data_IF_133063924920
#
_entry.id   IF_133063924920
#
_cell.length_a   1.000
_cell.length_b   1.000
_cell.length_c   1.000
_cell.angle_alpha   90.00
_cell.angle_beta   90.00
_cell.angle_gamma   90.00
#
_symmetry.space_group_name_H-M   'P 1'
#
loop_
_entity.id
_entity.type
_entity.pdbx_description
1 polymer ?
#
# COMPACT_ATOMS: atom_id res chain seq x y z
N UNK A 1 7.87 -11.27 -39.56
CA UNK A 1 6.97 -11.76 -40.39
C UNK A 1 6.01 -10.88 -40.89
N UNK A 2 5.43 -10.09 -42.14
CA UNK A 2 4.76 -9.46 -42.11
C UNK A 2 3.53 -10.03 -41.86
N UNK A 3 2.12 -9.95 -41.50
CA UNK A 3 1.48 -9.97 -41.55
C UNK A 3 0.33 -9.67 -42.63
N UNK A 4 -0.18 -10.83 -43.45
CA UNK A 4 -1.43 -10.47 -44.59
C UNK A 4 -2.36 -10.46 -44.05
N UNK A 5 -3.26 -9.56 -45.20
CA UNK A 5 -4.64 -9.84 -44.54
C UNK A 5 -5.51 -10.71 -44.78
N UNK A 6 -6.64 -10.91 -43.72
CA UNK A 6 -7.50 -11.76 -43.76
C UNK A 6 -8.36 -12.58 -45.28
N UNK A 7 -8.39 -11.79 -45.74
CA UNK A 7 -9.19 -11.58 -47.07
C UNK A 7 -8.33 -11.98 -48.37
N UNK A 8 -6.72 -11.20 -48.47
CA UNK A 8 -5.95 -11.43 -49.64
C UNK A 8 -4.54 -11.53 -49.12
N UNK A 9 -3.92 -11.58 -50.26
CA UNK A 9 -2.32 -11.62 -49.99
C UNK A 9 -1.30 -10.71 -50.15
N UNK A 10 -2.40 -9.31 -49.57
CA UNK A 10 -1.89 -8.13 -49.26
C UNK A 10 -1.33 -7.79 -48.16
N UNK A 11 -0.11 -6.64 -47.71
CA UNK A 11 -0.09 -6.69 -46.34
C UNK A 11 -1.05 -5.83 -45.99
N UNK A 12 -1.03 -6.11 -44.28
CA UNK A 12 -1.69 -5.64 -43.59
C UNK A 12 -1.54 -3.89 -43.13
N UNK A 13 -3.04 -3.24 -43.39
CA UNK A 13 -2.76 -1.89 -42.95
C UNK A 13 -2.07 -1.60 -41.87
N UNK A 14 -1.87 -2.00 -40.83
CA UNK A 14 -1.27 -1.40 -39.65
C UNK A 14 -0.85 -3.08 -39.01
N UNK A 15 -0.22 -2.93 -37.85
CA UNK A 15 0.03 -4.25 -37.25
C UNK A 15 -1.13 -4.54 -36.14
N UNK A 16 -2.02 -3.92 -35.96
CA UNK A 16 -3.52 -4.39 -34.93
C UNK A 16 -4.70 -4.70 -36.35
N UNK A 17 -4.34 -4.12 -37.46
CA UNK A 17 -5.57 -4.42 -38.32
C UNK A 17 -5.50 -5.81 -39.39
N UNK A 18 -6.70 -6.81 -39.28
CA UNK A 18 -6.46 -8.32 -40.01
C UNK A 18 -6.70 -7.63 -41.28
N UNK A 19 -6.59 -6.45 -41.72
CA UNK A 19 -6.96 -6.13 -42.88
C UNK A 19 -6.30 -5.11 -43.98
N UNK A 20 -6.08 -5.16 -45.27
CA UNK A 20 -5.63 -4.37 -45.87
C UNK A 20 -6.61 -3.40 -45.76
N UNK A 21 -6.04 -2.24 -46.96
CA UNK A 21 -6.32 -0.66 -47.02
C UNK A 21 -7.67 -0.69 -47.21
N UNK A 22 -7.78 -1.73 -48.55
CA UNK A 22 -8.76 -1.79 -49.20
C UNK A 22 -10.31 -2.47 -48.87
N UNK A 23 -9.79 -3.63 -47.73
CA UNK A 23 -10.51 -4.78 -47.45
C UNK A 23 -11.44 -3.61 -46.22
N UNK A 24 -10.30 -3.28 -45.28
CA UNK A 24 -10.67 -2.23 -44.49
C UNK A 24 -12.09 -0.93 -44.66
N UNK A 25 -12.22 -0.81 -45.96
CA UNK A 25 -13.41 0.09 -46.31
C UNK A 25 -14.30 -0.48 -46.56
N UNK A 26 -14.16 -1.75 -47.08
CA UNK A 26 -15.43 -2.97 -47.49
C UNK A 26 -15.91 -3.12 -45.55
N UNK A 27 -15.12 -3.64 -45.52
CA UNK A 27 -15.56 -4.07 -43.51
C UNK A 27 -15.87 -2.76 -42.81
N UNK A 28 -15.56 -1.50 -42.95
CA UNK A 28 -16.55 -0.59 -42.39
C UNK A 28 -17.67 0.07 -43.69
N UNK A 29 -18.08 -0.48 -44.82
CA UNK A 29 -19.06 -0.30 -45.62
C UNK A 29 -20.45 -1.73 -45.02
N UNK A 30 -19.54 -2.55 -44.36
CA UNK A 30 -20.65 -3.75 -43.67
C UNK A 30 -20.94 -3.42 -42.66
N UNK A 31 -20.52 -2.70 -41.60
CA UNK A 31 -20.94 -2.31 -40.13
C UNK A 31 -21.62 -1.04 -40.81
N UNK A 32 -21.19 -0.48 -41.62
CA UNK A 32 -22.19 0.94 -41.79
C UNK A 32 -23.83 0.47 -42.43
N UNK A 33 -23.53 -1.18 -43.05
CA UNK A 33 -25.08 -1.68 -43.66
C UNK A 33 -26.32 -1.91 -42.87
N UNK A 34 -25.40 -2.27 -41.64
CA UNK A 34 -26.18 -2.61 -39.95
C UNK A 34 -26.43 -1.19 -39.25
N UNK A 35 -26.71 -0.20 -39.80
CA UNK A 35 -27.23 0.79 -38.95
C UNK A 35 -28.23 0.51 -38.07
N UNK A 36 -28.58 0.09 -36.75
CA UNK A 36 -29.92 0.05 -36.35
C UNK A 36 -30.97 0.49 -36.82
N UNK A 37 -32.52 0.26 -36.50
CA UNK A 37 -33.33 1.12 -36.54
C UNK A 37 -33.52 1.90 -35.73
N UNK A 38 -34.41 3.51 -36.55
CA UNK A 38 -34.20 3.98 -35.07
C UNK A 38 -35.18 3.53 -33.89
N UNK A 39 -35.25 4.34 -32.71
CA UNK A 39 -35.84 4.14 -31.32
C UNK A 39 -35.99 5.02 -30.52
N UNK A 40 -36.90 5.10 -29.68
CA UNK A 40 -37.13 6.34 -28.94
C UNK A 40 -35.85 6.44 -27.59
N UNK A 41 -35.34 7.61 -27.72
CA UNK A 41 -34.10 8.43 -26.80
C UNK A 41 -34.64 8.39 -25.36
N UNK A 42 -34.17 7.49 -24.32
CA UNK A 42 -35.07 6.85 -23.02
C UNK A 42 -35.03 8.40 -22.11
N UNK A 43 -34.31 9.16 -22.33
CA UNK A 43 -34.76 10.51 -22.03
C UNK A 43 -35.50 11.67 -22.53
N UNK A 44 -35.75 11.78 -23.82
CA UNK A 44 -36.35 12.75 -24.01
C UNK A 44 -38.02 12.34 -24.62
N UNK A 45 -37.72 10.74 -25.42
CA UNK A 45 -38.44 9.92 -26.03
C UNK A 45 -39.10 10.46 -27.58
N UNK A 46 -38.27 11.55 -27.75
CA UNK A 46 -38.00 11.81 -29.18
C UNK A 46 -37.18 10.14 -29.77
N UNK A 47 -37.52 10.50 -31.77
CA UNK A 47 -36.79 9.36 -32.43
C UNK A 47 -35.44 9.46 -32.39
N UNK A 48 -34.54 8.64 -31.93
CA UNK A 48 -33.17 8.70 -33.04
C UNK A 48 -33.29 7.67 -34.00
N UNK A 49 -33.22 9.09 -35.12
CA UNK A 49 -33.07 8.29 -36.62
C UNK A 49 -31.84 7.80 -36.99
N UNK A 50 -30.99 8.49 -36.49
CA UNK A 50 -29.45 7.18 -37.35
C UNK A 50 -28.76 6.89 -36.21
N UNK A 51 -28.90 6.06 -35.14
CA UNK A 51 -27.94 5.86 -33.79
C UNK A 51 -27.13 5.14 -34.47
N UNK A 52 -25.78 5.38 -34.01
CA UNK A 52 -24.53 4.77 -34.62
C UNK A 52 -24.01 3.72 -33.98
N UNK A 53 -24.98 3.50 -32.92
CA UNK A 53 -24.21 1.89 -32.44
C UNK A 53 -25.92 1.18 -31.98
N UNK A 54 -25.42 0.25 -32.14
CA UNK A 54 -27.17 -1.03 -31.78
C UNK A 54 -27.60 -0.65 -30.41
N UNK A 55 -27.23 -0.07 -29.36
CA UNK A 55 -26.97 -0.04 -28.04
C UNK A 55 -27.44 1.63 -27.70
N UNK A 56 -27.42 2.46 -28.57
CA UNK A 56 -27.44 3.88 -28.49
C UNK A 56 -28.70 4.39 -27.51
N UNK A 57 -29.24 4.46 -26.52
CA UNK A 57 -30.23 4.85 -25.67
C UNK A 57 -30.53 6.40 -25.79
N UNK A 58 -29.56 7.24 -26.09
CA UNK A 58 -29.62 8.56 -26.16
C UNK A 58 -29.17 9.38 -27.42
N UNK A 59 -30.07 10.59 -27.31
CA UNK A 59 -29.02 11.54 -28.10
C UNK A 59 -28.06 12.10 -27.63
N UNK A 60 -27.14 12.60 -28.41
CA UNK A 60 -25.70 12.89 -27.99
C UNK A 60 -25.31 13.95 -27.08
N UNK A 61 -26.85 15.16 -26.94
CA UNK A 61 -27.19 16.30 -26.23
C UNK A 61 -27.60 15.76 -25.22
N UNK A 62 -28.32 14.19 -25.20
CA UNK A 62 -29.04 14.05 -23.74
C UNK A 62 -28.55 13.09 -22.95
N UNK A 63 -27.40 12.34 -23.14
CA UNK A 63 -26.87 11.76 -22.32
C UNK A 63 -25.84 12.40 -21.16
N UNK A 64 -25.42 13.66 -21.45
CA UNK A 64 -24.81 14.35 -20.55
C UNK A 64 -26.04 14.88 -19.24
N UNK A 65 -27.17 15.04 -20.09
CA UNK A 65 -28.45 15.81 -18.59
C UNK A 65 -29.26 14.71 -18.18
N UNK A 66 -29.39 13.36 -18.76
CA UNK A 66 -29.84 12.20 -18.15
C UNK A 66 -28.43 12.08 -17.03
N UNK A 67 -27.00 12.03 -17.54
CA UNK A 67 -26.19 11.60 -16.41
C UNK A 67 -26.27 12.65 -15.18
N UNK A 68 -26.36 13.93 -15.25
CA UNK A 68 -26.55 14.75 -14.50
C UNK A 68 -27.62 15.15 -13.77
N UNK A 69 -28.70 14.51 -13.90
CA UNK A 69 -29.79 13.99 -13.50
C UNK A 69 -30.12 12.71 -12.05
N UNK A 70 -29.38 11.83 -12.74
CA UNK A 70 -29.44 10.65 -11.86
C UNK A 70 -28.02 11.11 -11.37
N UNK A 71 -27.29 11.18 -11.19
CA UNK A 71 -26.26 11.15 -10.36
C UNK A 71 -26.53 12.37 -9.06
N UNK A 72 -27.51 13.58 -9.26
CA UNK A 72 -28.12 14.30 -8.37
C UNK A 72 -29.42 13.28 -7.86
N UNK A 73 -29.76 12.54 -8.08
CA UNK A 73 -30.88 11.38 -7.21
C UNK A 73 -29.92 10.58 -6.58
N UNK A 74 -28.90 10.02 -7.38
CA UNK A 74 -28.15 9.38 -6.63
C UNK A 74 -27.36 9.48 -5.27
N UNK A 75 -27.05 10.93 -5.18
CA UNK A 75 -26.55 11.97 -4.12
C UNK A 75 -27.73 12.06 -3.26
N UNK A 76 -29.05 11.88 -3.87
CA UNK A 76 -30.09 12.09 -2.57
C UNK A 76 -30.37 10.55 -2.10
N UNK A 77 -29.82 9.69 -2.32
CA UNK A 77 -29.67 8.56 -0.82
C UNK A 77 -30.98 9.13 0.66
N UNK A 78 -31.91 8.70 0.39
CA UNK A 78 -32.68 8.76 1.70
C UNK A 78 -31.77 9.61 3.07
N UNK A 79 -31.76 10.80 3.64
CA UNK A 79 -31.31 10.62 5.28
C UNK A 79 -32.13 9.93 5.61
N UNK A 80 -31.09 8.65 5.60
CA UNK A 80 -31.26 7.85 6.81
C UNK A 80 -31.17 9.01 8.11
N UNK A 81 -31.72 8.51 9.01
CA UNK A 81 -31.37 9.17 10.35
C UNK A 81 -30.26 8.47 10.67
N UNK A 82 -29.02 8.75 10.93
CA UNK A 82 -27.70 8.20 11.28
C UNK A 82 -28.09 6.95 12.32
N UNK A 83 -28.13 5.83 11.89
CA UNK A 83 -28.26 4.61 12.77
C UNK A 83 -26.00 4.80 13.64
N UNK A 84 -26.38 5.46 14.70
CA UNK A 84 -25.44 5.50 15.49
C UNK A 84 -24.36 4.52 15.30
N UNK A 85 -24.34 3.77 14.76
CA UNK A 85 -23.79 2.58 14.87
C UNK A 85 -23.14 2.59 13.84
N UNK A 86 -23.40 2.65 12.60
CA UNK A 86 -22.86 2.51 11.22
C UNK A 86 -22.20 3.71 11.20
N UNK A 87 -22.52 4.83 11.71
CA UNK A 87 -21.82 6.48 11.70
C UNK A 87 -20.54 6.25 12.98
N UNK A 88 -20.91 5.71 13.77
CA UNK A 88 -19.56 4.96 14.68
C UNK A 88 -18.48 4.19 13.77
N UNK A 89 -19.21 3.15 12.67
CA UNK A 89 -18.01 1.99 11.90
C UNK A 89 -17.20 3.00 11.36
N UNK A 90 -17.88 4.41 10.74
CA UNK A 90 -17.55 5.06 9.52
C UNK A 90 -16.59 6.26 10.27
N UNK A 91 -17.26 6.90 11.04
CA UNK A 91 -16.70 7.50 11.65
C UNK A 91 -15.55 6.93 12.45
N UNK A 92 -15.43 5.51 13.09
CA UNK A 92 -13.84 5.42 13.30
C UNK A 92 -12.74 4.91 12.21
N UNK A 93 -13.15 5.53 10.76
CA UNK A 93 -12.91 4.90 9.62
C UNK A 93 -12.17 6.42 9.51
N UNK A 94 -13.31 7.40 9.87
CA UNK A 94 -13.00 8.51 8.84
C UNK A 94 -12.28 9.41 9.97
N UNK A 95 -12.13 8.89 11.28
CA UNK A 95 -10.89 9.42 12.49
C UNK A 95 -10.28 9.45 12.34
N UNK A 96 -9.61 7.92 11.82
CA UNK A 96 -8.02 7.63 11.84
C UNK A 96 -6.94 8.81 11.04
N UNK A 97 -7.26 10.00 11.48
CA UNK A 97 -6.11 10.83 10.97
C UNK A 97 -4.60 10.61 11.17
N UNK A 98 -3.68 11.02 10.01
CA UNK A 98 -2.47 11.42 10.32
C UNK A 98 -2.19 11.48 12.41
N UNK A 99 -0.95 10.99 12.74
CA UNK A 99 -1.20 11.17 14.31
C UNK A 99 0.52 11.85 14.09
N UNK A 100 0.52 13.03 15.00
CA UNK A 100 1.68 13.97 15.21
C UNK A 100 2.38 13.62 16.29
N UNK A 101 3.42 13.51 16.87
CA UNK A 101 4.31 12.84 17.29
C UNK A 101 5.66 13.99 17.70
N UNK A 102 5.50 15.20 18.94
CA UNK A 102 6.10 16.61 18.87
C UNK A 102 6.49 16.47 20.89
N UNK A 103 6.20 15.44 21.39
CA UNK A 103 6.42 15.53 22.57
C UNK A 103 7.45 14.88 23.02
N UNK A 104 8.87 14.41 22.25
CA UNK A 104 9.88 13.59 22.26
C UNK A 104 10.71 14.81 22.62
N UNK A 105 11.56 14.57 23.88
CA UNK A 105 12.87 14.78 24.60
C UNK A 105 14.39 14.54 23.82
N UNK A 106 14.85 15.52 24.10
CA UNK A 106 16.46 15.07 23.55
C UNK A 106 16.90 13.95 24.53
N UNK A 107 17.63 13.12 23.52
CA UNK A 107 18.04 11.79 23.84
C UNK A 107 16.97 10.19 23.57
N UNK A 108 15.75 10.61 23.55
CA UNK A 108 14.90 9.89 22.58
C UNK A 108 15.53 9.57 21.52
N UNK A 109 14.98 8.03 21.17
CA UNK A 109 16.00 6.96 20.41
C UNK A 109 14.25 6.17 20.03
N UNK A 110 13.77 6.28 18.67
CA UNK A 110 13.33 5.67 17.72
C UNK A 110 13.37 4.39 16.95
N UNK A 111 13.30 3.63 16.95
CA UNK A 111 13.22 2.51 15.84
C UNK A 111 12.01 2.23 14.97
N UNK A 112 12.18 2.15 13.65
CA UNK A 112 11.28 1.73 13.16
C UNK A 112 11.63 0.34 12.40
N UNK A 113 10.53 -0.53 12.03
CA UNK A 113 10.73 -1.71 11.40
C UNK A 113 9.19 -1.87 10.39
N UNK A 114 9.30 -2.72 9.72
CA UNK A 114 8.59 -2.63 8.18
C UNK A 114 8.69 -4.32 7.64
N UNK A 115 7.66 -4.37 6.67
CA UNK A 115 7.36 -5.28 5.85
C UNK A 115 7.94 -6.74 6.60
N UNK A 116 7.47 -7.09 7.93
CA UNK A 116 8.03 -8.52 8.26
C UNK A 116 7.47 -9.82 7.60
N UNK A 117 5.91 -9.22 7.09
CA UNK A 117 5.60 -10.05 6.40
C UNK A 117 5.34 -11.61 6.98
N UNK A 118 4.65 -11.58 8.27
CA UNK A 118 4.52 -12.86 8.63
C UNK A 118 3.83 -14.10 8.11
N UNK A 119 3.86 -15.29 8.21
CA UNK A 119 5.27 -15.68 9.03
C UNK A 119 6.46 -15.96 7.83
N UNK A 120 6.64 -15.31 6.94
CA UNK A 120 8.22 -14.81 6.16
C UNK A 120 8.47 -14.25 6.90
N UNK A 121 8.86 -13.74 7.89
CA UNK A 121 9.76 -13.16 8.01
C UNK A 121 11.22 -13.90 8.33
N UNK A 122 12.23 -13.06 8.10
CA UNK A 122 13.73 -13.83 8.17
C UNK A 122 13.75 -13.75 9.79
N UNK A 123 13.91 -15.06 10.24
CA UNK A 123 13.65 -15.49 12.23
C UNK A 123 15.25 -14.85 12.01
N UNK A 124 16.27 -15.29 12.26
CA UNK A 124 17.71 -14.90 12.67
C UNK A 124 17.52 -13.31 12.68
N UNK A 125 16.99 -12.61 11.67
CA UNK A 125 17.33 -10.84 11.95
C UNK A 125 16.36 -11.09 12.60
N UNK A 126 14.88 -11.04 12.90
CA UNK A 126 14.13 -10.68 13.56
C UNK A 126 14.39 -10.82 15.57
N UNK A 127 15.58 -12.00 15.70
CA UNK A 127 15.88 -12.02 17.05
C UNK A 127 16.53 -10.99 17.42
N UNK A 128 17.71 -10.90 16.42
CA UNK A 128 19.12 -10.35 16.07
C UNK A 128 18.59 -8.53 16.06
N UNK A 129 17.59 -8.12 15.69
CA UNK A 129 16.72 -6.74 15.60
C UNK A 129 16.01 -6.79 17.24
N UNK A 130 15.37 -7.75 17.97
CA UNK A 130 14.18 -8.25 18.81
C UNK A 130 15.64 -7.73 20.24
N UNK A 131 16.65 -8.74 19.72
CA UNK A 131 18.23 -8.35 20.85
C UNK A 131 18.86 -7.15 20.79
N UNK A 132 18.76 -6.48 19.95
CA UNK A 132 19.27 -4.91 19.58
C UNK A 132 18.15 -4.06 20.15
N UNK A 133 16.61 -4.19 20.09
CA UNK A 133 15.81 -3.25 20.68
C UNK A 133 16.00 -3.17 22.58
N UNK A 134 16.25 -4.68 22.85
CA UNK A 134 16.69 -5.22 24.23
C UNK A 134 17.81 -4.35 24.93
N UNK A 135 18.74 -4.19 24.11
CA UNK A 135 19.72 -3.13 24.51
C UNK A 135 19.22 -1.93 24.26
N UNK A 136 19.27 -1.22 22.85
CA UNK A 136 18.99 0.08 22.83
C UNK A 136 18.21 0.60 23.68
N UNK A 137 17.42 -0.15 24.34
CA UNK A 137 16.51 0.53 24.87
C UNK A 137 15.22 1.65 23.78
N UNK A 138 14.57 1.56 22.67
CA UNK A 138 14.21 2.58 22.27
C UNK A 138 12.85 2.96 23.00
N UNK A 139 12.95 4.42 23.02
CA UNK A 139 11.37 5.46 23.63
C UNK A 139 10.36 5.06 22.56
N UNK A 140 10.59 5.00 21.60
CA UNK A 140 9.16 4.88 20.26
C UNK A 140 9.63 3.82 19.36
N UNK A 141 8.36 2.66 19.26
CA UNK A 141 8.88 2.07 18.35
C UNK A 141 7.53 2.06 16.94
N UNK A 142 8.16 2.22 15.67
CA UNK A 142 6.96 2.71 14.94
C UNK A 142 7.07 1.06 13.87
N UNK A 143 5.77 0.60 14.23
CA UNK A 143 5.60 -0.76 13.13
C UNK A 143 5.28 -0.31 11.81
N UNK A 144 6.04 -0.46 10.79
CA UNK A 144 5.08 0.41 9.70
C UNK A 144 4.82 -0.07 7.97
N UNK A 145 4.03 -1.41 9.09
CA UNK A 145 2.64 -1.56 8.24
C UNK A 145 3.61 -3.21 7.47
N UNK A 146 3.08 -3.23 6.62
CA UNK A 146 3.10 -4.80 6.18
C UNK A 146 4.12 -5.72 7.49
N UNK A 147 3.14 -6.13 8.64
CA UNK A 147 3.15 -7.08 9.59
C UNK A 147 3.17 -8.75 9.51
N UNK A 148 1.76 -8.40 8.79
CA UNK A 148 0.98 -9.68 7.90
C UNK A 148 1.60 -9.87 6.81
N UNK A 149 1.71 -11.14 6.36
CA UNK A 149 1.80 -11.56 5.25
C UNK A 149 0.38 -11.59 3.87
N UNK A 150 -0.70 -12.09 5.16
CA UNK A 150 -2.44 -12.45 4.14
C UNK A 150 -2.17 -13.11 3.14
N UNK A 151 -1.72 -13.91 3.46
CA UNK A 151 -1.42 -14.73 2.10
C UNK A 151 -2.45 -15.77 1.49
N UNK A 152 -3.19 -16.45 2.29
CA UNK A 152 -4.44 -16.96 2.11
C UNK A 152 -5.50 -16.12 1.36
N UNK A 153 -5.86 -15.02 1.80
CA UNK A 153 -6.80 -14.23 1.13
C UNK A 153 -5.91 -13.19 -0.13
N UNK A 154 -4.73 -13.55 -0.55
CA UNK A 154 -4.27 -12.83 -1.31
C UNK A 154 -4.87 -12.93 -2.62
N UNK A 155 -5.25 -11.68 -3.96
CA UNK A 155 -5.53 -11.74 -4.56
C UNK A 155 -4.45 -12.77 -5.73
N UNK A 156 -3.59 -12.80 -5.63
CA UNK A 156 -2.51 -13.63 -6.48
C UNK A 156 -2.57 -14.59 -6.13
N UNK A 157 -1.72 -15.82 -7.38
CA UNK A 157 -1.94 -17.37 -6.95
C UNK A 157 -1.41 -17.54 -5.57
N UNK A 158 -1.72 -18.16 -5.39
CA UNK A 158 -1.34 -19.09 -3.85
C UNK A 158 -0.81 -20.36 -3.79
N UNK A 159 0.27 -21.09 -3.20
CA UNK A 159 0.27 -22.38 -3.05
C UNK A 159 -0.15 -23.06 -2.19
N UNK A 160 -1.21 -23.92 -2.80
CA UNK A 160 -2.36 -24.51 -1.97
C UNK A 160 -1.52 -25.49 -1.05
N UNK A 161 -0.54 -25.88 -1.08
CA UNK A 161 0.46 -26.74 0.52
C UNK A 161 0.95 -26.07 1.30
N UNK A 162 0.61 -24.93 0.93
CA UNK A 162 1.04 -23.78 2.75
C UNK A 162 -0.11 -23.53 3.15
N UNK A 163 -0.32 -24.15 4.49
CA UNK A 163 -1.10 -24.20 5.60
C UNK A 163 -0.64 -23.31 6.51
N UNK A 164 -0.45 -21.85 6.82
CA UNK A 164 -0.76 -20.86 7.55
C UNK A 164 -2.19 -20.19 7.43
N UNK A 165 -2.69 -20.57 8.41
CA UNK A 165 -3.99 -19.63 8.41
C UNK A 165 -3.86 -18.33 8.63
N UNK A 166 -4.70 -16.82 8.26
CA UNK A 166 -4.67 -15.92 8.91
C UNK A 166 -5.19 -15.39 10.59
N UNK A 167 -5.32 -16.46 10.81
CA UNK A 167 -5.57 -16.71 12.50
C UNK A 167 -3.73 -16.57 12.91
N UNK A 168 -3.46 -18.09 12.68
CA UNK A 168 -1.84 -18.21 12.64
C UNK A 168 -1.16 -16.96 12.34
N UNK A 169 -0.96 -16.19 11.76
CA UNK A 169 -0.42 -14.64 11.26
C UNK A 169 -0.46 -13.93 12.28
N UNK A 170 -1.86 -13.32 12.50
CA UNK A 170 -2.43 -12.62 13.21
C UNK A 170 -1.56 -12.64 14.98
N UNK A 171 -2.06 -14.15 15.40
CA UNK A 171 -1.31 -14.69 16.42
C UNK A 171 0.29 -14.43 16.85
N UNK A 172 1.00 -14.66 15.53
CA UNK A 172 2.16 -14.15 15.44
C UNK A 172 2.86 -12.92 15.30
N UNK A 173 2.07 -11.82 14.80
CA UNK A 173 1.83 -10.67 14.96
C UNK A 173 1.55 -10.01 16.16
N UNK A 174 0.92 -10.25 16.80
CA UNK A 174 0.45 -9.91 18.32
C UNK A 174 1.87 -10.28 19.11
N UNK A 175 2.15 -11.50 19.11
CA UNK A 175 3.11 -12.05 20.10
C UNK A 175 4.83 -11.43 19.74
N UNK A 176 4.87 -11.02 18.38
CA UNK A 176 6.07 -9.99 17.82
C UNK A 176 5.95 -8.69 18.51
N UNK A 177 4.70 -7.98 18.47
CA UNK A 177 4.23 -6.48 19.18
C UNK A 177 4.50 -6.59 20.72
N UNK A 178 4.06 -8.29 21.43
CA UNK A 178 3.99 -8.05 22.97
C UNK A 178 5.87 -8.52 23.34
N UNK A 179 6.21 -8.73 22.44
CA UNK A 179 7.66 -8.99 22.59
C UNK A 179 8.64 -7.72 22.37
N UNK A 180 8.38 -6.76 21.28
CA UNK A 180 8.81 -5.77 21.12
C UNK A 180 8.46 -4.27 22.16
N UNK A 181 7.00 -5.04 22.75
CA UNK A 181 6.85 -3.80 23.85
C UNK A 181 8.10 -3.91 25.07
N UNK A 182 7.95 -5.07 25.28
CA UNK A 182 8.86 -5.61 26.63
C UNK A 182 10.63 -5.00 26.26
N UNK A 183 11.11 -4.44 25.12
CA UNK A 183 11.90 -3.93 24.74
C UNK A 183 12.20 -2.57 24.81
N UNK A 184 11.32 -1.49 25.19
CA UNK A 184 10.80 -0.02 25.46
C UNK A 184 12.07 0.09 26.59
N UNK A 185 12.49 1.65 26.57
CA UNK A 185 12.39 2.42 27.05
C UNK A 185 11.46 2.58 28.20
N UNK A 186 11.90 3.04 29.84
CA UNK A 186 10.70 3.38 30.54
C UNK A 186 9.69 4.62 29.78
N UNK A 187 8.72 4.09 30.14
CA UNK A 187 7.46 5.63 29.44
C UNK A 187 7.41 5.30 28.10
N UNK A 188 8.25 4.48 27.04
CA UNK A 188 7.77 4.20 25.86
C UNK A 188 6.71 3.53 25.40
N UNK A 189 6.94 3.92 23.86
CA UNK A 189 5.34 3.63 23.24
C UNK A 189 5.59 3.17 21.77
N UNK A 190 4.41 1.85 21.68
CA UNK A 190 4.57 1.92 20.02
C UNK A 190 3.42 2.37 19.46
N UNK A 191 3.72 2.33 17.99
CA UNK A 191 2.94 2.68 17.08
C UNK A 191 2.75 1.72 15.88
N UNK A 192 1.42 2.18 15.01
CA UNK A 192 1.60 1.42 14.08
C UNK A 192 0.93 1.98 12.39
N UNK A 193 1.57 1.86 11.80
CA UNK A 193 1.26 2.14 10.33
C UNK A 193 0.74 0.97 9.46
N UNK A 194 -0.75 0.96 9.13
CA UNK A 194 -1.16 -0.26 8.53
C UNK A 194 -0.24 0.31 6.81
N UNK A 195 -0.20 -1.26 6.63
CA UNK A 195 0.50 -1.44 5.08
C UNK A 195 -1.12 -1.87 4.50
N UNK A 196 -0.42 -2.43 2.67
CA UNK A 196 -1.22 -2.86 2.23
C UNK A 196 -1.73 -4.17 2.25
N UNK A 197 -0.67 -5.02 3.05
CA UNK A 197 -1.24 -5.96 3.53
C UNK A 197 -2.02 -6.10 4.43
N UNK A 198 -2.09 -5.58 5.09
CA UNK A 198 -2.92 -5.40 6.93
C UNK A 198 -4.72 -4.93 6.00
N UNK A 199 -4.63 -3.76 4.95
CA UNK A 199 -5.77 -3.36 4.38
C UNK A 199 -6.45 -4.60 3.68
N UNK A 200 -5.76 -5.61 3.03
CA UNK A 200 -5.63 -7.15 2.28
C UNK A 200 -7.29 -7.23 2.95
N UNK A 201 -6.73 -7.78 4.25
CA UNK A 201 -7.87 -8.84 5.38
C UNK A 201 -9.18 -7.66 5.19
N UNK A 202 -9.27 -6.17 5.53
CA UNK A 202 -10.37 -5.76 5.54
C UNK A 202 -10.87 -5.54 4.34
N UNK A 203 -10.38 -5.22 2.72
CA UNK A 203 -10.68 -5.68 1.88
C UNK A 203 -11.58 -7.07 1.05
N UNK A 204 -10.78 -8.40 2.02
CA UNK A 204 -11.39 -9.41 1.72
C UNK A 204 -12.88 -9.34 2.36
N UNK A 205 -12.90 -9.22 3.88
CA UNK A 205 -14.05 -9.08 4.71
C UNK A 205 -15.39 -8.17 3.48
N UNK A 206 -15.04 -7.23 2.92
CA UNK A 206 -15.48 -6.15 2.83
C UNK A 206 -16.31 -6.87 1.02
N UNK A 207 -15.59 -7.43 0.31
CA UNK A 207 -16.25 -7.99 -0.72
C UNK A 207 -16.40 -9.65 -0.95
N UNK A 208 -16.35 -10.35 0.33
CA UNK A 208 -16.53 -11.75 0.24
C UNK A 208 -17.87 -12.05 1.11
N UNK A 209 -17.90 -11.17 2.51
CA UNK A 209 -18.64 -11.46 3.78
C UNK A 209 -19.05 -9.97 4.30
N UNK A 210 -19.38 -9.02 3.39
CA UNK A 210 -19.77 -7.57 4.09
C UNK A 210 -20.74 -7.19 5.02
N UNK A 211 -21.79 -8.52 4.47
CA UNK A 211 -22.83 -8.54 5.93
C UNK A 211 -21.92 -8.64 7.46
N UNK A 212 -21.08 -9.72 7.34
CA UNK A 212 -20.43 -10.06 8.74
C UNK A 212 -19.22 -9.11 9.00
N UNK A 213 -19.00 -7.98 8.50
CA UNK A 213 -17.85 -6.72 8.66
C UNK A 213 -18.17 -5.85 10.11
N UNK A 214 -19.38 -6.15 10.59
CA UNK A 214 -19.98 -5.35 12.05
C UNK A 214 -19.56 -6.47 12.59
N UNK A 215 -19.60 -7.93 12.58
CA UNK A 215 -19.22 -8.54 13.76
C UNK A 215 -18.04 -9.56 14.17
N UNK A 216 -17.47 -9.38 12.96
CA UNK A 216 -15.59 -9.87 12.94
C UNK A 216 -15.12 -8.95 13.42
N UNK A 217 -14.58 -8.85 14.17
CA UNK A 217 -13.33 -8.05 15.14
C UNK A 217 -12.18 -6.94 13.89
N UNK A 218 -11.94 -5.68 13.93
CA UNK A 218 -11.33 -5.18 13.21
C UNK A 218 -10.05 -5.56 12.89
N UNK A 219 -8.98 -4.79 12.51
CA UNK A 219 -7.47 -4.94 12.60
C UNK A 219 -6.96 -5.25 14.10
N UNK A 220 -7.70 -3.78 14.58
CA UNK A 220 -6.43 -3.61 15.61
C UNK A 220 -7.44 -4.28 17.27
N UNK A 221 -8.32 -4.61 16.55
CA UNK A 221 -8.74 -5.61 18.35
C UNK A 221 -8.07 -7.06 17.94
N UNK A 222 -8.39 -7.39 16.46
CA UNK A 222 -7.52 -9.03 16.31
C UNK A 222 -5.98 -9.03 16.68
N UNK A 223 -4.97 -7.95 16.43
CA UNK A 223 -3.76 -7.68 17.26
C UNK A 223 -3.47 -6.88 18.23
N UNK A 224 -4.71 -6.93 18.96
CA UNK A 224 -4.83 -6.02 20.39
C UNK A 224 -3.94 -4.60 20.78
N UNK A 225 -4.04 -4.20 19.93
CA UNK A 225 -3.12 -2.69 19.37
C UNK A 225 -3.51 -1.73 20.43
N UNK A 226 -4.71 -1.92 21.26
CA UNK A 226 -5.32 -0.95 22.41
C UNK A 226 -4.58 -1.24 23.58
N UNK A 227 -3.84 -2.35 23.55
CA UNK A 227 -3.20 -2.84 24.75
C UNK A 227 -1.45 -2.53 24.83
N UNK A 228 -0.90 -2.33 23.20
CA UNK A 228 0.17 -2.66 22.89
C UNK A 228 0.62 -1.40 22.43
N UNK A 229 -0.28 -0.85 21.05
CA UNK A 229 0.16 0.79 20.62
C UNK A 229 -0.13 1.84 21.76
N UNK A 230 0.64 3.25 21.49
CA UNK A 230 -0.21 4.41 21.96
C UNK A 230 -1.29 4.60 20.76
N UNK A 231 -1.35 4.41 19.68
CA UNK A 231 -1.81 4.62 18.46
C UNK A 231 -1.68 4.08 16.89
N UNK A 232 -2.53 3.53 16.22
CA UNK A 232 -2.51 3.64 14.93
C UNK A 232 -3.05 4.42 13.54
N UNK A 233 -2.63 4.39 12.51
CA UNK A 233 -2.76 5.05 11.27
C UNK A 233 -3.38 4.00 10.13
N UNK A 234 -4.07 4.43 9.36
CA UNK A 234 -4.66 3.48 8.48
C UNK A 234 -3.81 3.74 7.07
N UNK A 235 -3.77 2.66 6.40
CA UNK A 235 -3.60 2.49 5.31
C UNK A 235 -2.99 3.83 4.65
N UNK A 236 -2.50 4.64 3.71
CA UNK A 236 -2.63 5.69 3.04
C UNK A 236 -2.02 7.01 3.86
N UNK A 237 -2.27 6.32 5.80
CA UNK A 237 -1.38 7.84 6.02
C UNK A 237 -0.60 7.63 6.85
N UNK A 238 0.05 8.82 7.93
CA UNK A 238 1.50 8.52 8.26
C UNK A 238 1.12 8.85 9.52
N UNK A 239 2.45 8.50 10.19
CA UNK A 239 2.70 9.21 11.55
C UNK A 239 3.87 10.21 11.44
N UNK A 240 3.84 11.71 11.94
CA UNK A 240 4.56 12.87 11.70
C UNK A 240 5.02 12.95 13.44
N UNK A 241 7.20 12.34 12.83
CA UNK A 241 7.26 12.43 14.51
C UNK A 241 8.55 13.86 14.20
N UNK A 242 8.23 14.54 14.87
CA UNK A 242 8.65 15.88 15.11
C UNK A 242 9.20 16.44 13.32
N UNK A 243 8.46 16.20 12.18
CA UNK A 243 8.81 17.22 11.20
C UNK A 243 8.83 15.82 10.26
N UNK A 244 9.49 14.48 10.96
CA UNK A 244 9.75 13.65 10.00
C UNK A 244 8.56 12.44 9.46
N UNK A 245 8.16 12.63 8.12
CA UNK A 245 6.94 11.66 7.89
C UNK A 245 7.36 10.36 7.61
N UNK A 246 6.34 9.03 8.96
CA UNK A 246 6.86 7.87 8.25
C UNK A 246 5.54 7.50 7.91
N UNK A 247 5.47 6.84 6.60
CA UNK A 247 4.39 5.93 6.06
C UNK A 247 5.16 4.66 5.49
N UNK A 248 4.05 3.75 5.02
CA UNK A 248 4.69 2.70 4.71
C UNK A 248 4.26 2.88 3.26
N UNK A 249 3.71 3.45 2.73
CA UNK A 249 3.68 3.83 1.42
C UNK A 249 3.10 2.96 0.41
N UNK A 250 2.79 3.81 -0.87
CA UNK A 250 1.84 2.87 -1.97
C UNK A 250 2.39 3.17 -3.23
N UNK A 251 3.52 3.48 -3.45
CA UNK A 251 3.83 3.62 -4.63
C UNK A 251 5.68 3.00 -4.84
N UNK A 252 5.63 1.91 -6.21
CA UNK A 252 6.56 1.29 -6.65
C UNK A 252 7.10 1.74 -7.55
N UNK A 253 8.12 1.81 -7.47
CA UNK A 253 9.41 2.59 -9.24
C UNK A 253 10.15 1.15 -9.21
N UNK A 254 11.02 1.59 -10.51
CA UNK A 254 11.83 0.60 -10.76
C UNK A 254 13.40 0.16 -10.41
N UNK A 255 13.79 1.36 -9.90
CA UNK A 255 14.97 1.40 -8.66
C UNK A 255 14.68 2.04 -7.70
N UNK A 256 15.97 1.99 -7.03
CA UNK A 256 16.13 1.95 -5.53
C UNK A 256 15.95 3.58 -5.22
N UNK A 257 15.76 4.44 -4.52
CA UNK A 257 15.84 5.43 -4.10
C UNK A 257 14.36 6.58 -4.90
N UNK A 258 13.87 5.95 -6.40
CA UNK A 258 13.03 6.89 -6.97
C UNK A 258 11.80 6.72 -6.15
N UNK A 259 11.24 5.46 -5.44
CA UNK A 259 10.41 5.45 -4.68
C UNK A 259 10.28 6.96 -3.64
N UNK A 260 11.74 6.57 -2.76
CA UNK A 260 11.88 7.81 -1.95
C UNK A 260 11.51 8.70 -2.70
N UNK A 261 12.57 9.62 -3.48
CA UNK A 261 12.05 10.70 -4.48
C UNK A 261 10.49 11.02 -4.47
N UNK A 262 9.66 10.07 -4.81
CA UNK A 262 8.48 10.15 -5.33
C UNK A 262 7.35 10.61 -3.70
N UNK A 263 7.65 10.14 -2.95
CA UNK A 263 7.53 10.50 -1.68
C UNK A 263 7.86 11.62 -1.19
N UNK A 264 9.08 12.09 -1.24
CA UNK A 264 9.41 13.35 -1.08
C UNK A 264 9.26 14.77 -1.92
N UNK A 265 8.63 14.17 -3.51
CA UNK A 265 7.69 15.50 -3.81
C UNK A 265 6.22 15.25 -3.27
N UNK A 266 5.74 14.63 -2.67
CA UNK A 266 4.67 14.07 -2.18
C UNK A 266 4.39 15.00 -1.15
N UNK A 267 5.40 14.97 -0.03
CA UNK A 267 5.27 15.20 1.36
C UNK A 267 5.73 16.58 1.45
N UNK A 268 6.94 16.50 0.57
CA UNK A 268 7.99 17.73 0.73
C UNK A 268 8.12 17.96 1.93
N UNK A 269 9.10 16.92 2.99
CA UNK A 269 9.30 16.99 3.50
C UNK A 269 10.71 15.66 3.85
N UNK A 270 11.56 15.71 5.33
CA UNK A 270 12.23 14.54 5.42
C UNK A 270 11.49 13.16 5.90
N UNK A 271 11.09 11.60 5.59
CA UNK A 271 10.94 10.72 5.85
C UNK A 271 11.28 9.45 5.29
N UNK A 272 10.11 8.52 5.80
CA UNK A 272 10.81 7.40 5.32
C UNK A 272 9.37 6.03 5.31
N UNK A 273 9.76 5.40 4.07
CA UNK A 273 8.45 4.27 3.10
C UNK A 273 8.95 3.02 3.65
N UNK A 274 8.11 1.99 3.88
CA UNK A 274 8.30 0.25 3.35
C UNK A 274 7.82 0.03 2.31
N UNK A 275 7.61 -0.95 2.01
CA UNK A 275 6.35 -1.39 1.09
C UNK A 275 7.36 -1.68 -0.10
N UNK A 276 8.40 -1.10 -0.29
CA UNK A 276 8.83 -2.08 -1.91
C UNK A 276 10.25 -2.62 -1.35
N UNK A 277 10.44 -3.16 -0.35
CA UNK A 277 11.70 -3.66 0.48
C UNK A 277 12.85 -3.37 0.02
N UNK A 278 13.01 -2.45 -0.44
CA UNK A 278 14.80 -1.47 -1.14
C UNK A 278 14.86 -0.74 0.02
N UNK A 279 16.12 -0.81 -0.11
CA UNK A 279 17.24 0.10 0.61
C UNK A 279 17.71 1.25 -0.42
N UNK A 280 17.38 2.52 -0.07
CA UNK A 280 18.00 3.74 -0.73
C UNK A 280 17.50 5.00 -0.10
N UNK A 281 18.17 6.06 -0.40
CA UNK A 281 17.05 7.39 -0.14
C UNK A 281 17.74 8.35 -0.58
N UNK A 282 17.04 9.25 -1.12
CA UNK A 282 17.18 10.89 -1.99
C UNK A 282 16.82 11.95 -1.10
N UNK A 283 17.65 12.81 -1.65
CA UNK A 283 18.09 13.79 -0.89
C UNK A 283 18.15 15.14 -1.67
N UNK A 284 16.84 15.93 -1.16
CA UNK A 284 16.78 17.65 -2.10
C UNK A 284 17.01 18.66 -0.56
N UNK A 285 17.44 19.99 -1.51
CA UNK A 285 17.09 21.44 -1.31
C UNK A 285 16.00 22.18 -1.58
N UNK A 286 14.96 22.47 -0.67
CA UNK A 286 14.10 22.72 -1.30
C UNK A 286 13.88 24.43 -1.76
N UNK A 287 13.02 25.55 -2.27
CA UNK A 287 13.19 26.80 -2.78
C UNK A 287 13.33 27.89 -0.89
N UNK A 288 13.44 27.09 0.27
CA UNK A 288 13.73 27.59 1.55
C UNK A 288 14.85 27.75 1.93
N UNK A 289 16.21 26.93 1.66
CA UNK A 289 17.52 26.45 1.55
C UNK A 289 17.21 25.40 2.29
N UNK A 290 16.59 24.48 3.24
CA UNK A 290 16.24 23.63 3.76
C UNK A 290 16.58 22.94 2.98
N UNK A 291 17.50 21.27 3.21
CA UNK A 291 17.61 20.02 2.82
C UNK A 291 16.29 18.73 3.70
N UNK A 292 16.28 17.98 2.82
CA UNK A 292 15.05 17.17 3.25
C UNK A 292 15.65 15.84 2.35
N UNK A 293 15.57 14.67 3.41
CA UNK A 293 16.00 13.56 2.60
C UNK A 293 14.90 12.44 3.23
N UNK A 294 14.36 11.38 1.85
CA UNK A 294 13.72 10.38 2.33
C UNK A 294 14.40 9.27 2.33
N UNK A 295 13.72 8.02 3.03
CA UNK A 295 14.54 6.87 3.04
C UNK A 295 13.51 5.86 2.38
N UNK A 296 14.13 4.45 1.92
CA UNK A 296 13.50 3.33 1.48
C UNK A 296 13.99 2.61 2.71
N UNK A 297 13.92 1.71 3.44
CA UNK A 297 13.95 1.32 4.60
C UNK A 297 14.03 -0.15 4.38
N UNK A 298 14.34 -1.06 3.55
CA UNK A 298 13.87 -2.35 3.33
C UNK A 298 13.42 -3.36 4.36
N UNK A 299 13.25 -3.88 4.18
CA UNK A 299 12.26 -5.18 5.03
C UNK A 299 12.84 -6.26 6.40
N UNK A 300 12.42 -6.72 7.10
CA UNK A 300 12.79 -8.07 7.91
C UNK A 300 12.13 -9.16 7.14
N UNK A 301 11.46 -9.48 6.37
CA UNK A 301 10.93 -10.70 6.09
C UNK A 301 12.30 -11.30 4.95
N UNK A 302 12.22 -12.70 4.83
CA UNK A 302 13.24 -13.34 3.88
C UNK A 302 12.62 -12.79 1.97
N UNK A 303 14.22 -12.81 1.42
CA UNK A 303 13.95 -12.28 0.22
C UNK A 303 14.48 -13.34 -0.82
N UNK A 304 13.52 -14.78 -0.67
CA UNK A 304 14.29 -15.60 -1.28
C UNK A 304 12.76 -16.73 -1.40
N UNK A 305 11.48 -15.52 -1.46
CA UNK A 305 10.02 -16.09 -0.99
C UNK A 305 9.92 -16.68 -2.49
N UNK A 306 9.03 -17.52 -2.27
CA UNK A 306 8.77 -18.63 -3.79
C UNK A 306 7.85 -17.71 -4.79
N UNK A 307 6.92 -17.02 -4.26
CA UNK A 307 6.00 -16.46 -5.49
C UNK A 307 6.70 -15.06 -5.62
N UNK A 308 8.18 -15.25 -5.52
CA UNK A 308 9.09 -13.84 -6.56
C UNK A 308 9.53 -14.39 -7.57
N UNK A 309 8.71 -14.23 -8.70
CA UNK A 309 9.62 -14.31 -9.73
C UNK A 309 11.49 -14.16 -10.08
N UNK A 310 12.12 -15.07 -10.15
CA UNK A 310 13.59 -14.65 -10.26
C UNK A 310 13.93 -14.25 -9.04
N UNK A 311 14.98 -13.38 -9.02
CA UNK A 311 15.77 -13.00 -7.94
C UNK A 311 15.64 -11.59 -7.72
N UNK A 312 14.69 -11.08 -6.57
CA UNK A 312 14.16 -9.96 -5.99
C UNK A 312 15.12 -9.11 -5.16
N UNK A 313 14.80 -7.72 -6.27
CA UNK A 313 16.02 -6.73 -5.96
C UNK A 313 15.45 -6.26 -4.49
N UNK A 314 15.53 -6.98 -3.30
CA UNK A 314 14.89 -6.98 -1.93
C UNK A 314 16.14 -6.71 -1.27
N UNK A 315 16.07 -5.40 -0.10
CA UNK A 315 17.22 -5.49 0.96
C UNK A 315 16.60 -5.55 2.40
N UNK A 316 17.40 -6.28 3.25
CA UNK A 316 17.00 -6.36 4.81
C UNK A 316 17.54 -5.44 5.17
N UNK A 317 16.61 -4.37 5.63
CA UNK A 317 17.47 -3.37 7.42
C UNK A 317 16.01 -2.49 7.39
N UNK A 318 16.52 -1.59 8.31
CA UNK A 318 15.66 -1.25 9.19
C UNK A 318 15.88 0.52 9.63
N UNK A 319 14.70 1.18 10.25
CA UNK A 319 15.24 2.87 10.85
C UNK A 319 15.85 3.09 11.90
N UNK A 320 16.78 3.23 12.41
CA UNK A 320 16.96 4.10 13.74
C UNK A 320 17.02 5.22 13.54
N UNK A 321 16.68 6.10 14.84
CA UNK A 321 17.04 7.85 15.03
C UNK A 321 16.82 8.04 16.21
N UNK A 322 18.10 9.06 16.70
CA UNK A 322 18.33 10.07 17.69
C UNK A 322 17.20 11.39 17.43
N UNK A 323 17.07 11.88 18.59
CA UNK A 323 16.43 12.40 19.24
C UNK A 323 17.53 14.07 19.71
N UNK A 324 17.54 14.64 18.66
CA UNK A 324 18.68 16.30 19.69
C UNK A 324 18.29 17.32 19.10
N UNK A 325 18.06 18.28 19.90
CA UNK A 325 17.75 19.93 19.93
C UNK A 325 16.01 20.10 18.73
N UNK A 326 15.25 19.20 19.41
CA UNK A 326 13.77 18.87 18.70
C UNK A 326 13.79 18.12 17.15
N UNK A 327 14.71 17.57 16.59
CA UNK A 327 14.69 17.10 15.51
C UNK A 327 15.13 15.48 15.67
N UNK A 328 14.59 14.61 14.67
CA UNK A 328 15.08 13.53 14.84
C UNK A 328 16.22 13.09 14.07
N UNK A 329 17.41 12.67 14.26
CA UNK A 329 18.88 12.27 13.20
C UNK A 329 18.53 10.79 12.85
N UNK A 330 17.79 10.83 11.67
CA UNK A 330 17.67 9.36 11.27
C UNK A 330 19.12 8.52 10.68
N UNK A 331 19.12 7.31 10.83
CA UNK A 331 19.96 6.21 10.54
C UNK A 331 19.48 5.37 9.87
N UNK A 332 19.74 5.11 8.19
CA UNK A 332 19.08 3.46 7.92
C UNK A 332 20.19 2.95 8.21
N UNK A 333 19.53 1.86 8.67
CA UNK A 333 20.19 0.39 8.94
C UNK A 333 20.78 -0.77 8.16
N UNK A 334 21.79 -0.97 7.51
CA UNK A 334 21.37 -1.85 6.30
C UNK A 334 22.08 -3.57 7.24
N UNK A 335 21.37 -4.30 6.83
CA UNK A 335 22.10 -5.72 6.94
C UNK A 335 23.24 -5.92 5.92
N UNK A 336 23.82 -6.24 6.57
CA UNK A 336 25.22 -6.13 5.45
C UNK A 336 25.76 -8.25 5.53
N UNK A 337 25.46 -8.77 4.60
CA UNK A 337 25.76 -10.30 4.04
C UNK A 337 27.77 -10.23 3.70
N UNK A 338 28.44 -10.89 4.41
CA UNK A 338 30.02 -11.07 4.29
C UNK A 338 29.97 -12.30 3.24
N UNK A 339 31.47 -11.83 2.51
CA UNK A 339 31.66 -13.05 1.68
C UNK A 339 31.94 -14.60 2.49
N UNK A 340 32.06 -15.09 3.47
CA UNK A 340 31.64 -15.73 4.67
C UNK A 340 30.69 -16.83 4.87
N UNK A 341 29.20 -15.91 4.48
CA UNK A 341 27.87 -16.34 4.73
C UNK A 341 27.61 -15.46 6.20
N UNK A 342 28.02 -15.15 6.93
CA UNK A 342 27.63 -14.11 8.22
C UNK A 342 26.84 -13.31 7.43
N UNK A 343 26.07 -12.60 8.71
CA UNK A 343 25.29 -11.67 8.24
C UNK A 343 25.29 -10.85 9.20
N UNK A 344 25.29 -9.11 9.43
CA UNK A 344 25.01 -8.54 10.75
C UNK A 344 24.68 -7.37 10.33
N UNK A 345 24.14 -6.27 11.43
CA UNK A 345 24.14 -4.74 11.14
C UNK A 345 24.88 -4.08 12.00
N UNK A 346 25.26 -2.22 11.99
CA UNK A 346 25.36 -1.86 13.10
C UNK A 346 25.11 -0.83 13.48
N UNK A 347 24.58 -0.15 14.83
CA UNK A 347 23.80 0.53 15.55
C UNK A 347 25.08 1.59 16.47
N UNK A 348 25.06 2.33 16.61
CA UNK A 348 26.18 3.16 17.66
C UNK A 348 27.80 2.61 17.61
N UNK A 349 28.12 2.09 16.52
CA UNK A 349 29.41 1.57 17.17
C UNK A 349 29.39 0.25 17.48
N UNK A 350 28.09 -0.26 17.99
CA UNK A 350 27.91 -2.05 18.11
C UNK A 350 27.54 -2.53 16.82
N UNK A 351 27.89 -3.86 16.71
CA UNK A 351 27.59 -5.03 16.08
C UNK A 351 27.00 -5.97 16.45
N UNK A 352 25.43 -6.28 15.87
CA UNK A 352 25.02 -7.63 15.63
C UNK A 352 24.62 -8.01 14.86
N UNK A 353 25.03 -9.74 15.19
CA UNK A 353 25.11 -11.11 14.14
C UNK A 353 24.17 -11.79 13.72
N UNK A 354 23.81 -12.31 12.97
CA UNK A 354 22.38 -12.74 12.45
C UNK A 354 22.60 -14.44 12.03
#
# INVERSE_FOLDING_TARGET
MEKTCSRCPQPTWSKRSPYCAEHRIEARKVLWRNTPAPHPCDYCGETIEKPYKGDQKYHDGCYPKHRAEHVSTRNKAPQREPDDQMDRLFAKYESRQSIKIDDREDGSRLLIISDLQLPFVDQALYKAVLQFAGDWRPHDIVWNGDILDAYEISSFDTNPTRRFGIAEEIKMARDALYDFSKRLAVGGRQWMVDGNHEERLRRYIWRNAGELAEIIPDLDQLLDLDNVCAGSVPYGKHIDFLGFVITHGNYVSAHSAYTAKRHADRYHSSGVNGHTHRLGSYSYTDGKSVSHTWYEMGCLCRTDLEYVRGTANWQQGFLVGHVRGGALYPQLVHVIEHGDGSRGFMVDGKHYEI
#
